data_IF_392118045846
#
_entry.id   IF_392118045846
#
_cell.length_a   1.000
_cell.length_b   1.000
_cell.length_c   1.000
_cell.angle_alpha   90.00
_cell.angle_beta   90.00
_cell.angle_gamma   90.00
#
_symmetry.space_group_name_H-M   'P 1'
#
loop_
_entity.id
_entity.type
_entity.pdbx_description
1 polymer ?
#
# COMPACT_ATOMS: atom_id res chain seq x y z
N UNK A 1 -15.43 -5.99 -65.70
CA UNK A 1 -15.49 -6.74 -64.66
C UNK A 1 -14.76 -6.36 -63.78
N UNK A 2 -15.54 -5.76 -62.45
CA UNK A 2 -14.39 -5.18 -61.40
C UNK A 2 -13.70 -5.75 -60.53
N UNK A 3 -12.56 -6.20 -60.97
CA UNK A 3 -11.99 -6.85 -60.02
C UNK A 3 -11.64 -6.07 -58.61
N UNK A 4 -12.41 -6.65 -57.61
CA UNK A 4 -12.72 -5.91 -56.46
C UNK A 4 -11.06 -6.56 -55.66
N UNK A 5 -10.26 -5.91 -55.16
CA UNK A 5 -9.23 -5.55 -54.75
C UNK A 5 -9.43 -6.07 -52.85
N UNK A 6 -8.44 -7.66 -53.07
CA UNK A 6 -8.34 -8.78 -51.85
C UNK A 6 -8.09 -7.37 -50.51
N UNK A 7 -8.55 -7.41 -49.81
CA UNK A 7 -8.18 -6.26 -48.26
C UNK A 7 -6.44 -6.73 -47.93
N UNK A 8 -5.74 -5.97 -47.63
CA UNK A 8 -4.79 -6.22 -46.93
C UNK A 8 -4.64 -7.02 -45.99
N UNK A 9 -3.79 -8.36 -45.98
CA UNK A 9 -3.88 -9.68 -45.20
C UNK A 9 -2.84 -8.76 -43.35
N UNK A 10 -3.82 -9.51 -42.33
CA UNK A 10 -3.37 -9.06 -41.13
C UNK A 10 -2.02 -8.99 -41.11
N UNK A 11 -0.95 -7.97 -40.19
CA UNK A 11 -0.03 -8.49 -39.60
C UNK A 11 0.23 -9.75 -38.67
N UNK A 12 1.17 -10.49 -38.71
CA UNK A 12 1.23 -11.53 -38.02
C UNK A 12 1.88 -11.08 -36.62
N UNK A 13 1.19 -11.58 -35.40
CA UNK A 13 1.38 -11.17 -34.17
C UNK A 13 3.51 -11.38 -33.92
N UNK A 14 3.96 -10.73 -34.05
CA UNK A 14 5.36 -10.66 -33.34
C UNK A 14 5.51 -11.03 -31.98
N UNK A 15 5.90 -11.94 -31.50
CA UNK A 15 6.05 -12.32 -30.27
C UNK A 15 7.78 -11.47 -29.93
N UNK A 16 7.71 -10.32 -28.90
CA UNK A 16 8.89 -9.65 -28.37
C UNK A 16 8.83 -9.57 -27.11
N UNK A 17 9.94 -9.35 -26.45
CA UNK A 17 10.32 -9.60 -24.78
C UNK A 17 9.40 -8.31 -24.14
N UNK A 18 8.67 -8.18 -23.00
CA UNK A 18 8.01 -7.33 -22.60
C UNK A 18 8.62 -6.12 -21.72
N UNK A 19 8.46 -5.39 -22.27
CA UNK A 19 9.57 -4.07 -21.46
C UNK A 19 8.19 -3.50 -20.57
N UNK A 20 9.24 -3.87 -19.06
CA UNK A 20 8.52 -3.25 -17.95
C UNK A 20 8.27 -1.69 -17.72
N UNK A 21 8.90 -0.67 -18.74
CA UNK A 21 8.51 0.67 -18.76
C UNK A 21 7.16 0.80 -19.39
N UNK A 22 7.84 0.54 -20.63
CA UNK A 22 6.63 0.58 -22.06
C UNK A 22 5.80 -0.20 -22.17
N UNK A 23 5.54 -1.33 -21.54
CA UNK A 23 4.32 -2.21 -21.60
C UNK A 23 3.33 -2.26 -20.61
N UNK A 24 4.22 -2.44 -19.31
CA UNK A 24 3.68 -2.80 -18.16
C UNK A 24 2.81 -1.28 -17.81
N UNK A 25 2.88 -0.05 -18.21
CA UNK A 25 2.08 1.17 -17.98
C UNK A 25 1.39 1.15 -18.62
N UNK A 26 1.17 0.42 -19.44
CA UNK A 26 -0.37 0.34 -20.36
C UNK A 26 -1.33 -0.49 -19.99
N UNK A 27 -1.18 -1.27 -18.96
CA UNK A 27 -2.48 -2.53 -18.52
C UNK A 27 -2.81 -1.89 -18.17
N UNK A 28 -4.14 -1.71 -17.90
CA UNK A 28 -5.64 -1.25 -16.87
C UNK A 28 -5.77 -2.25 -15.69
N UNK A 29 -5.15 -1.93 -14.82
CA UNK A 29 -5.14 -2.73 -13.73
C UNK A 29 -6.58 -3.33 -12.92
N UNK A 30 -6.86 -3.79 -12.65
CA UNK A 30 -8.35 -3.76 -11.68
C UNK A 30 -8.18 -3.65 -10.23
N UNK A 31 -9.25 -3.20 -9.68
CA UNK A 31 -9.05 -2.99 -8.26
C UNK A 31 -8.39 -4.09 -7.47
N UNK A 32 -8.69 -5.48 -7.28
CA UNK A 32 -8.11 -6.28 -6.74
C UNK A 32 -6.34 -6.36 -7.14
N UNK A 33 -6.17 -5.83 -8.55
CA UNK A 33 -4.94 -6.08 -8.70
C UNK A 33 -3.78 -4.79 -7.94
N UNK A 34 -4.19 -4.01 -7.65
CA UNK A 34 -3.81 -2.81 -7.12
C UNK A 34 -3.64 -3.57 -5.58
N UNK A 35 -4.49 -3.67 -5.04
CA UNK A 35 -4.82 -4.22 -3.78
C UNK A 35 -3.91 -5.44 -3.38
N UNK A 36 -3.30 -6.45 -4.43
CA UNK A 36 -2.36 -6.88 -4.46
C UNK A 36 -0.70 -7.00 -4.73
N UNK A 37 -0.30 -5.44 -5.16
CA UNK A 37 0.56 -4.74 -5.22
C UNK A 37 0.31 -3.92 -3.70
N UNK A 38 0.02 -3.18 -3.51
CA UNK A 38 -0.29 -2.30 -2.56
C UNK A 38 0.12 -3.58 -0.83
N UNK A 39 -0.52 -4.47 -1.01
CA UNK A 39 -0.44 -5.73 0.07
C UNK A 39 0.97 -6.08 0.29
N UNK A 40 2.05 -6.11 -0.96
CA UNK A 40 3.12 -6.55 -0.81
C UNK A 40 4.68 -5.62 -0.72
N UNK A 41 4.04 -3.93 -1.13
CA UNK A 41 4.29 -2.64 -0.79
C UNK A 41 4.62 -2.53 0.85
N UNK A 42 2.89 -2.61 1.16
CA UNK A 42 2.85 -2.57 2.39
C UNK A 42 3.89 -3.41 3.31
N UNK A 43 3.79 -4.58 3.36
CA UNK A 43 4.65 -5.50 3.87
C UNK A 43 6.29 -5.43 4.11
N UNK A 44 6.64 -4.78 2.88
CA UNK A 44 7.79 -4.49 2.45
C UNK A 44 8.21 -3.16 3.16
N UNK A 45 7.36 -2.00 3.67
CA UNK A 45 7.66 -1.07 4.60
C UNK A 45 7.55 -1.31 5.59
N UNK A 46 6.68 -2.03 6.21
CA UNK A 46 6.84 -2.41 7.64
C UNK A 46 8.30 -3.10 7.95
N UNK A 47 8.34 -4.07 7.49
CA UNK A 47 9.73 -4.76 7.39
C UNK A 47 11.02 -3.54 7.63
N UNK A 48 10.87 -2.51 6.55
CA UNK A 48 11.95 -1.60 6.43
C UNK A 48 11.80 -0.52 7.45
N UNK A 49 10.57 0.03 8.01
CA UNK A 49 10.52 0.29 9.30
C UNK A 49 10.64 -0.47 10.37
N UNK A 50 11.25 -1.53 10.85
CA UNK A 50 11.09 -2.46 11.79
C UNK A 50 12.34 -1.63 13.22
N UNK A 51 13.29 -1.18 12.15
CA UNK A 51 14.22 -0.50 12.94
C UNK A 51 13.97 1.04 13.72
N UNK A 52 12.76 1.95 13.10
CA UNK A 52 12.37 2.73 13.66
C UNK A 52 11.21 2.15 14.41
N UNK A 53 10.19 1.29 14.64
CA UNK A 53 9.37 0.48 15.30
C UNK A 53 9.93 -0.02 16.84
N UNK A 54 11.41 -0.43 16.76
CA UNK A 54 12.45 -1.00 17.72
C UNK A 54 12.58 0.41 18.58
N UNK A 55 13.33 1.29 17.80
CA UNK A 55 13.66 2.50 18.52
C UNK A 55 12.79 3.41 18.96
N UNK A 56 11.30 3.82 18.51
CA UNK A 56 10.13 4.19 19.07
C UNK A 56 9.40 3.14 20.35
N UNK A 57 9.72 1.91 19.89
CA UNK A 57 9.21 1.01 21.59
C UNK A 57 10.38 1.72 22.84
N UNK A 58 11.73 0.74 21.94
CA UNK A 58 12.53 1.35 23.48
C UNK A 58 12.42 2.47 24.18
N UNK A 59 12.95 3.73 23.34
CA UNK A 59 13.06 4.75 24.03
C UNK A 59 11.65 5.49 24.68
N UNK A 60 10.08 4.76 24.24
CA UNK A 60 9.16 5.19 25.05
C UNK A 60 9.25 4.32 26.24
N UNK A 61 9.61 3.63 26.30
CA UNK A 61 9.87 2.83 27.62
C UNK A 61 10.96 2.65 28.84
N UNK A 62 11.90 3.14 28.55
CA UNK A 62 13.13 2.87 29.25
C UNK A 62 13.32 3.81 30.29
N UNK A 63 12.66 4.61 30.79
CA UNK A 63 12.50 5.75 31.75
C UNK A 63 11.43 7.58 31.60
N UNK A 64 11.33 8.20 32.14
CA UNK A 64 10.34 9.37 32.08
C UNK A 64 11.04 10.02 31.35
N UNK A 65 13.02 10.01 31.44
CA UNK A 65 13.84 10.72 30.65
C UNK A 65 13.45 10.70 29.57
N UNK A 66 13.13 9.33 28.88
CA UNK A 66 13.81 8.63 27.68
C UNK A 66 12.19 9.08 27.36
N UNK A 67 11.06 9.14 27.81
CA UNK A 67 9.71 9.16 27.33
C UNK A 67 9.24 10.93 26.55
N UNK A 68 10.39 11.78 27.47
CA UNK A 68 10.03 13.42 27.19
C UNK A 68 11.09 13.33 26.29
N UNK A 69 12.10 12.69 25.84
CA UNK A 69 12.93 12.70 24.55
C UNK A 69 12.20 12.16 23.41
N UNK A 70 11.51 10.85 23.43
CA UNK A 70 10.15 10.51 22.37
C UNK A 70 9.38 11.85 22.04
N UNK A 71 8.18 12.38 23.51
CA UNK A 71 7.80 13.06 22.63
C UNK A 71 7.98 14.22 22.08
N UNK A 72 9.40 14.88 22.54
CA UNK A 72 10.10 15.63 21.57
C UNK A 72 10.51 15.53 20.12
N UNK A 73 10.69 14.57 19.86
CA UNK A 73 10.98 13.76 18.55
C UNK A 73 10.10 14.37 17.53
N UNK A 74 8.50 13.97 17.98
CA UNK A 74 7.44 14.11 17.35
C UNK A 74 6.80 15.33 17.32
N UNK A 75 7.25 16.64 17.94
CA UNK A 75 7.10 17.65 18.31
C UNK A 75 7.38 18.81 17.65
N UNK A 76 9.18 18.50 18.18
CA UNK A 76 10.09 19.61 17.65
C UNK A 76 11.19 18.83 16.46
N UNK A 77 11.46 17.56 16.89
CA UNK A 77 12.54 16.99 15.87
C UNK A 77 13.86 15.95 16.06
N UNK A 78 14.53 15.83 15.88
CA UNK A 78 15.54 14.93 16.36
C UNK A 78 16.44 15.74 15.44
N UNK A 79 17.79 16.13 15.85
CA UNK A 79 19.26 16.77 14.57
C UNK A 79 18.62 17.66 13.73
N UNK A 80 18.81 17.17 13.04
CA UNK A 80 18.04 17.93 11.58
C UNK A 80 16.75 17.49 11.27
N UNK A 81 16.09 16.09 11.73
CA UNK A 81 14.95 15.69 11.17
C UNK A 81 13.76 16.61 12.11
N UNK A 82 13.12 17.23 11.52
CA UNK A 82 12.03 18.06 11.67
C UNK A 82 10.68 16.82 12.54
N UNK A 83 10.17 17.44 13.27
CA UNK A 83 9.16 16.37 13.97
C UNK A 83 8.06 16.30 13.13
N UNK A 84 7.29 17.10 12.26
CA UNK A 84 6.45 16.39 11.00
C UNK A 84 6.66 15.26 10.18
N UNK A 85 8.37 15.56 10.08
CA UNK A 85 8.79 14.64 8.96
C UNK A 85 8.53 13.16 9.24
N UNK A 86 8.86 12.98 11.03
CA UNK A 86 8.64 11.66 11.34
C UNK A 86 7.37 11.29 11.85
N UNK A 87 6.21 12.42 12.30
CA UNK A 87 4.76 12.23 11.69
C UNK A 87 4.19 11.77 10.41
N UNK A 88 5.13 11.87 9.20
CA UNK A 88 4.77 11.55 8.28
C UNK A 88 5.56 9.81 8.09
N UNK A 89 6.37 9.90 8.68
CA UNK A 89 7.10 8.17 8.30
C UNK A 89 6.60 7.32 9.51
N UNK A 90 6.01 7.77 10.45
CA UNK A 90 4.85 7.49 11.01
C UNK A 90 3.53 6.94 10.78
N UNK A 91 2.97 7.90 9.82
CA UNK A 91 1.90 7.63 9.23
C UNK A 91 1.61 6.47 7.95
N UNK A 92 2.93 6.71 7.51
CA UNK A 92 3.38 6.12 6.46
C UNK A 92 3.60 4.20 6.53
N UNK A 93 4.17 3.75 8.02
CA UNK A 93 3.64 3.19 9.39
C UNK A 93 2.67 2.53 9.38
N UNK A 94 1.67 3.42 9.93
CA UNK A 94 0.16 3.24 10.34
C UNK A 94 -0.52 2.63 8.92
N UNK A 95 -0.06 3.40 8.11
CA UNK A 95 -1.28 2.74 6.71
C UNK A 95 -0.49 1.76 6.01
N UNK A 96 0.37 1.13 6.02
CA UNK A 96 1.25 0.25 6.16
C UNK A 96 0.77 -0.76 6.92
N UNK A 97 1.09 -0.59 8.44
CA UNK A 97 0.14 -2.24 8.77
C UNK A 97 -1.34 -2.35 8.15
N UNK A 98 -2.36 -1.31 8.54
CA UNK A 98 -3.72 -1.08 8.06
C UNK A 98 -3.77 -1.76 6.94
N UNK A 99 -3.63 -1.37 5.94
CA UNK A 99 -3.36 -1.74 4.36
C UNK A 99 -2.92 -3.72 4.38
N UNK A 100 -1.90 -3.83 4.97
CA UNK A 100 -1.19 -5.13 4.74
C UNK A 100 -2.18 -5.53 6.02
N UNK A 101 -2.85 -5.64 6.93
CA UNK A 101 -3.50 -6.38 7.54
C UNK A 101 -5.14 -6.39 7.06
N UNK A 102 -5.50 -5.32 6.75
CA UNK A 102 -6.92 -5.51 5.60
C UNK A 102 -6.98 -6.51 4.85
N UNK A 103 -5.87 -6.37 3.93
CA UNK A 103 -5.45 -7.04 2.64
C UNK A 103 -5.21 -8.51 3.01
N UNK A 104 -4.43 -8.87 4.11
CA UNK A 104 -3.76 -9.83 4.77
C UNK A 104 -5.11 -11.07 4.86
N UNK A 105 -6.32 -10.25 5.37
CA UNK A 105 -7.76 -11.01 6.08
C UNK A 105 -8.53 -11.35 4.86
N UNK A 106 -8.53 -10.28 3.76
CA UNK A 106 -9.18 -10.82 2.34
C UNK A 106 -8.65 -12.03 2.10
N UNK A 107 -7.03 -12.03 1.83
CA UNK A 107 -6.35 -13.09 1.41
C UNK A 107 -6.34 -14.38 2.11
N UNK A 108 -6.49 -14.31 3.33
CA UNK A 108 -7.31 -15.46 4.51
C UNK A 108 -8.51 -16.00 4.18
N UNK A 109 -9.31 -15.00 4.11
CA UNK A 109 -10.56 -15.42 3.63
C UNK A 109 -10.76 -15.75 2.15
N UNK A 110 -10.62 -15.25 1.12
CA UNK A 110 -10.33 -16.07 0.09
C UNK A 110 -9.34 -17.78 -0.09
N UNK A 111 -8.44 -17.28 0.85
CA UNK A 111 -7.92 -18.99 0.89
C UNK A 111 -8.52 -19.97 1.33
N UNK A 112 -9.56 -19.52 2.63
CA UNK A 112 -10.37 -20.32 3.06
C UNK A 112 -11.94 -21.12 2.28
N UNK A 113 -12.17 -20.17 1.62
CA UNK A 113 -13.28 -20.12 0.54
C UNK A 113 -13.60 -20.04 -0.84
N UNK A 114 -13.54 -21.28 -1.51
CA UNK A 114 -13.85 -20.78 -3.11
C UNK A 114 -14.75 -20.28 -3.41
N UNK A 115 -15.88 -20.10 -2.36
CA UNK A 115 -16.82 -19.15 -3.11
C UNK A 115 -16.66 -17.90 -2.97
N UNK A 116 -15.76 -17.76 -2.21
CA UNK A 116 -15.46 -15.98 -2.21
C UNK A 116 -13.85 -16.14 -3.48
N UNK A 117 -13.82 -16.74 -3.90
CA UNK A 117 -12.64 -16.75 -5.52
C UNK A 117 -13.45 -16.47 -6.79
N UNK A 118 -14.39 -15.57 -6.67
CA UNK A 118 -15.63 -15.01 -7.80
C UNK A 118 -14.60 -13.23 -8.47
N UNK A 119 -14.94 -12.77 -9.26
CA UNK A 119 -14.71 -11.66 -10.31
C UNK A 119 -15.33 -10.33 -9.44
N UNK A 120 -16.49 -10.90 -8.81
CA UNK A 120 -17.56 -10.10 -8.31
C UNK A 120 -16.88 -9.36 -7.29
N UNK A 121 -16.73 -10.79 -6.31
CA UNK A 121 -16.00 -10.58 -4.78
C UNK A 121 -14.35 -9.99 -4.86
N UNK A 122 -14.12 -10.31 -5.48
CA UNK A 122 -12.46 -10.10 -6.18
C UNK A 122 -12.63 -8.64 -6.02
N UNK A 123 -13.44 -8.12 -7.01
CA UNK A 123 -13.69 -6.52 -7.19
C UNK A 123 -14.23 -6.06 -5.57
N UNK A 124 -15.32 -6.27 -5.16
CA UNK A 124 -16.09 -5.57 -4.29
C UNK A 124 -15.13 -5.53 -3.23
N UNK A 125 -14.63 -6.59 -2.42
CA UNK A 125 -13.71 -7.17 -1.64
C UNK A 125 -12.12 -5.99 -1.61
N UNK A 126 -12.13 -5.65 -3.24
CA UNK A 126 -10.75 -4.57 -3.18
C UNK A 126 -11.13 -3.35 -3.06
N UNK A 127 -12.12 -3.47 -3.36
CA UNK A 127 -13.14 -1.48 -2.64
C UNK A 127 -12.80 -1.39 -1.47
N UNK A 128 -13.61 -2.46 -0.98
CA UNK A 128 -13.58 -2.36 0.60
C UNK A 128 -12.68 -2.04 1.58
N UNK A 129 -11.75 -2.87 0.78
CA UNK A 129 -9.73 -2.80 1.80
C UNK A 129 -9.34 -1.55 1.40
N UNK A 130 -9.51 -1.18 0.17
CA UNK A 130 -8.70 0.68 -0.21
C UNK A 130 -9.75 1.05 0.86
N UNK A 131 -11.13 1.53 1.00
CA UNK A 131 -12.08 2.15 1.88
C UNK A 131 -11.64 2.42 3.09
N UNK A 132 -11.62 1.06 3.73
CA UNK A 132 -11.50 1.15 4.72
C UNK A 132 -9.84 0.98 5.73
N UNK A 133 -9.08 0.80 5.09
CA UNK A 133 -7.36 1.09 4.73
C UNK A 133 -7.04 2.46 4.96
N UNK A 134 -8.02 3.39 4.03
CA UNK A 134 -7.64 4.88 3.47
C UNK A 134 -8.63 5.35 4.83
N UNK A 135 -9.84 5.39 5.37
CA UNK A 135 -10.57 5.84 6.13
C UNK A 135 -10.23 5.69 7.51
N UNK A 136 -9.29 4.53 8.24
CA UNK A 136 -8.57 4.48 9.24
C UNK A 136 -7.35 5.07 9.57
N UNK A 137 -6.11 5.10 8.05
CA UNK A 137 -5.55 5.84 8.30
C UNK A 137 -5.45 7.38 8.05
N UNK A 138 -6.26 7.55 7.81
CA UNK A 138 -7.22 9.21 7.86
C UNK A 138 -7.59 9.83 9.20
N UNK A 139 -8.37 8.86 9.84
CA UNK A 139 -8.79 9.02 11.27
C UNK A 139 -7.48 8.91 11.99
N UNK A 140 -6.55 8.11 12.15
CA UNK A 140 -5.10 7.77 12.65
C UNK A 140 -4.47 9.17 12.83
N UNK A 141 -4.65 9.24 11.45
CA UNK A 141 -3.29 10.56 10.67
C UNK A 141 -3.84 11.25 11.54
N UNK A 142 -5.36 12.10 11.54
CA UNK A 142 -5.61 13.42 12.39
C UNK A 142 -5.55 13.29 14.09
N UNK A 143 -5.78 12.21 14.52
CA UNK A 143 -4.87 12.42 15.72
C UNK A 143 -3.67 12.23 15.99
N UNK A 144 -2.98 11.86 14.88
CA UNK A 144 -1.32 12.11 14.84
C UNK A 144 -0.55 13.70 14.78
N UNK A 145 -1.41 14.03 14.54
CA UNK A 145 -1.43 15.38 14.09
C UNK A 145 -2.20 17.02 15.19
N UNK A 146 -2.49 15.30 15.88
CA UNK A 146 -3.46 16.75 17.09
C UNK A 146 -4.85 17.46 16.63
N UNK A 147 -5.17 16.16 14.99
CA UNK A 147 -6.78 17.42 14.96
C UNK A 147 -7.71 17.23 16.22
N UNK A 148 -8.14 16.22 17.10
CA UNK A 148 -8.86 15.78 18.23
C UNK A 148 -7.79 14.81 19.43
#
# INVERSE_FOLDING_TARGET
MTELAKPPRSQRREFRNINAFTDLTTYRLPPAGLVSILHRVSGALMFLLLPFVIWMFDTSVSSEYSYVRFKAAFNSGIGFVPGWFLKLVALALIWSYLHHFIAGLRHLWMDVSHAAVSREFGHSSAIATLAISILLTVVLGAKLFGLY
#
